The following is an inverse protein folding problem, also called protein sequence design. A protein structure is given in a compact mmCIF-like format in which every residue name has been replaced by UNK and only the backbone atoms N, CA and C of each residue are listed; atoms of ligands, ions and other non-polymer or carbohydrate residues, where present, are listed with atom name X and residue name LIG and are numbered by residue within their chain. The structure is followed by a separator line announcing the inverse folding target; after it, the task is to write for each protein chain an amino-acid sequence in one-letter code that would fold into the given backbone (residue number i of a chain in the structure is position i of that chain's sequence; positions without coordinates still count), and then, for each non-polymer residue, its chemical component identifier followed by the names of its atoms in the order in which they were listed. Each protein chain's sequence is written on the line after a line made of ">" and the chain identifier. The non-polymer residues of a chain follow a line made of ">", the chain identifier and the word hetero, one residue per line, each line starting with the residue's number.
data_IF_479519682966
#
_entry.id   IF_479519682966
#
_cell.length_a   1.000
_cell.length_b   1.000
_cell.length_c   1.000
_cell.angle_alpha   90.00
_cell.angle_beta   90.00
_cell.angle_gamma   90.00
#
_symmetry.space_group_name_H-M   'P 1'
#
loop_
_entity.id
_entity.type
_entity.pdbx_description
1 polymer ?
#
# COMPACT_ATOMS: atom_id res chain seq x y z
N UNK A 1 -3.88 3.99 -2.87
CA UNK A 1 -3.67 3.61 -2.05
C UNK A 1 -2.94 3.61 -1.12
N UNK A 2 -2.58 3.66 -0.07
CA UNK A 2 -1.39 4.22 0.82
C UNK A 2 -0.03 3.90 0.93
N UNK A 3 1.04 4.85 0.52
CA UNK A 3 1.94 4.16 0.53
C UNK A 3 2.85 4.41 2.08
N UNK A 4 2.08 4.95 2.98
CA UNK A 4 2.80 4.82 4.36
C UNK A 4 2.57 3.27 5.27
N UNK A 5 1.26 2.72 4.39
CA UNK A 5 0.62 1.46 4.95
C UNK A 5 1.01 0.02 3.88
N UNK A 6 1.81 0.68 2.97
CA UNK A 6 2.27 -0.46 1.86
C UNK A 6 3.88 -1.58 2.72
N UNK A 7 3.32 -2.76 2.64
CA UNK A 7 4.97 -3.40 2.93
C UNK A 7 6.24 -3.26 1.91
N UNK A 8 7.08 -3.52 2.89
CA UNK A 8 8.31 -2.87 1.84
C UNK A 8 8.91 -3.62 0.75
N UNK A 9 8.73 -4.72 -0.06
CA UNK A 9 8.33 -5.33 -1.20
C UNK A 9 7.03 -4.70 -2.51
N UNK A 10 6.20 -3.66 -1.61
CA UNK A 10 5.42 -3.64 -2.51
C UNK A 10 5.70 -2.12 -3.41
N UNK A 11 5.76 -1.76 -4.25
CA UNK A 11 5.77 -0.36 -5.40
C UNK A 11 4.38 0.09 -5.96
N UNK A 12 3.91 0.83 -5.11
CA UNK A 12 2.65 1.90 -5.11
C UNK A 12 3.11 2.79 -6.60
N UNK A 13 2.36 2.63 -7.34
CA UNK A 13 2.75 3.71 -8.81
C UNK A 13 1.45 4.13 -9.55
N UNK A 14 1.47 4.84 -10.34
CA UNK A 14 0.57 5.32 -10.92
C UNK A 14 -0.73 6.13 -9.99
N UNK A 15 -0.31 7.20 -9.33
CA UNK A 15 -1.29 7.89 -8.89
C UNK A 15 -2.01 6.93 -7.81
N UNK A 16 -1.57 6.10 -7.14
CA UNK A 16 -1.47 4.89 -6.31
C UNK A 16 -2.80 4.05 -6.69
N UNK A 17 -2.61 4.12 -7.65
CA UNK A 17 -4.09 2.90 -8.26
C UNK A 17 -3.33 1.14 -8.38
N UNK A 18 -2.27 1.45 -8.75
CA UNK A 18 -1.47 -0.08 -8.72
C UNK A 18 -0.38 0.14 -8.35
N UNK A 19 -0.37 -1.12 -7.69
CA UNK A 19 1.12 -1.68 -7.31
C UNK A 19 1.26 -2.98 -7.56
N UNK A 20 2.83 -3.19 -7.28
CA UNK A 20 3.49 -4.90 -7.67
C UNK A 20 4.15 -5.05 -6.68
N UNK A 21 4.72 -6.18 -6.44
CA UNK A 21 5.10 -7.12 -5.70
C UNK A 21 6.85 -7.26 -6.38
N UNK A 22 8.01 -7.14 -5.58
CA UNK A 22 8.94 -7.17 -5.84
C UNK A 22 10.28 -8.11 -4.63
N UNK A 23 10.80 -8.49 -4.64
CA UNK A 23 11.88 -9.74 -4.37
C UNK A 23 12.56 -8.68 -3.29
N UNK A 24 13.12 -7.49 -3.77
CA UNK A 24 13.74 -5.87 -2.98
C UNK A 24 12.78 -5.29 -2.14
N UNK A 25 13.43 -5.23 -0.75
CA UNK A 25 12.68 -3.96 0.37
C UNK A 25 13.28 -2.85 -0.32
N UNK A 26 12.32 -2.26 -0.44
CA UNK A 26 12.07 -0.99 -0.84
C UNK A 26 12.29 0.32 -0.15
N UNK A 27 13.37 1.28 -0.01
CA UNK A 27 13.75 2.00 1.45
C UNK A 27 12.80 3.04 1.65
N UNK A 28 11.13 2.59 1.97
CA UNK A 28 10.19 3.47 2.82
C UNK A 28 10.64 3.86 4.20
N UNK A 29 10.69 5.19 4.80
CA UNK A 29 10.45 5.52 5.76
C UNK A 29 9.90 4.59 6.99
N UNK A 30 10.23 4.54 8.07
CA UNK A 30 9.62 3.55 9.10
C UNK A 30 8.42 4.25 9.71
N UNK A 31 7.32 3.62 9.48
CA UNK A 31 6.11 4.24 9.91
C UNK A 31 5.09 3.15 10.77
N UNK A 32 3.98 3.49 11.60
CA UNK A 32 3.35 2.66 12.70
C UNK A 32 2.70 1.56 11.84
N UNK A 33 2.29 2.19 10.46
CA UNK A 33 0.86 1.74 10.06
C UNK A 33 1.67 0.55 9.11
N UNK A 34 2.69 0.56 8.72
CA UNK A 34 3.67 -0.35 7.31
C UNK A 34 3.28 -1.61 7.81
N UNK A 35 3.03 -2.58 7.24
CA UNK A 35 2.95 -3.78 6.93
C UNK A 35 4.12 -4.58 7.52
N UNK A 36 4.25 -5.39 8.25
CA UNK A 36 6.03 -6.00 8.29
C UNK A 36 6.24 -7.61 7.94
N UNK A 37 5.14 -8.24 8.34
CA UNK A 37 5.01 -9.57 7.89
C UNK A 37 4.28 -10.26 6.50
N UNK A 38 3.43 -9.87 5.76
CA UNK A 38 2.80 -9.70 4.56
C UNK A 38 2.59 -8.72 3.77
N UNK A 39 2.85 -8.82 2.42
CA UNK A 39 2.87 -7.76 1.46
C UNK A 39 1.25 -7.63 1.04
N UNK A 40 0.94 -6.82 1.62
CA UNK A 40 -0.24 -5.62 2.04
C UNK A 40 0.06 -4.22 1.26
N UNK A 41 -1.06 -3.86 1.20
CA UNK A 41 -1.36 -2.13 1.64
C UNK A 41 -2.98 -1.94 1.47
N UNK A 42 -3.36 -0.82 2.31
CA UNK A 42 -4.04 -0.19 2.04
C UNK A 42 -5.13 0.84 1.22
N UNK A 43 -6.14 0.99 1.28
CA UNK A 43 -6.37 1.96 0.71
C UNK A 43 -6.33 3.21 1.46
N UNK A 44 -6.01 4.73 0.85
CA UNK A 44 -5.41 6.21 1.85
C UNK A 44 -7.17 6.74 1.68
N UNK A 45 -8.12 5.88 1.32
CA UNK A 45 -9.58 6.96 1.54
C UNK A 45 -10.49 6.10 2.51
N UNK A 46 -10.65 6.74 3.13
CA UNK A 46 -11.69 6.34 4.34
C UNK A 46 -12.93 6.58 3.20
N UNK A 47 -13.86 5.12 3.38
CA UNK A 47 -14.82 4.54 2.58
C UNK A 47 -16.04 4.55 3.25
N UNK A 48 -17.56 5.29 3.25
CA UNK A 48 -18.62 5.44 4.19
C UNK A 48 -19.74 5.46 3.18
N UNK A 49 -20.67 4.72 3.61
CA UNK A 49 -21.76 3.85 2.92
C UNK A 49 -21.56 3.13 1.84
N UNK A 50 -21.93 3.13 0.66
CA UNK A 50 -22.49 2.03 -0.74
C UNK A 50 -20.95 2.84 -1.42
N UNK A 51 -20.01 1.59 -1.20
CA UNK A 51 -18.54 2.05 -2.09
C UNK A 51 -18.73 0.78 -3.37
N UNK A 52 -18.04 1.11 -4.20
CA UNK A 52 -17.76 0.29 -5.44
C UNK A 52 -16.46 0.43 -6.08
N UNK A 53 -15.80 -0.42 -6.28
CA UNK A 53 -14.36 -0.20 -6.87
C UNK A 53 -14.15 -1.29 -7.70
N UNK A 54 -13.44 -2.08 -8.83
CA UNK A 54 -12.80 -2.42 -9.74
C UNK A 54 -11.28 -2.35 -9.58
#
# INVERSE_FOLDING_TARGET
>A
MDPNTAHTRLIVFEGNKKTTCVKEHQAYPDHPERFERFEQVLCGEILTGRCYWE
#
